data_IF_071816232444
#
_entry.id   IF_071816232444
#
_cell.length_a   1.000
_cell.length_b   1.000
_cell.length_c   1.000
_cell.angle_alpha   90.00
_cell.angle_beta   90.00
_cell.angle_gamma   90.00
#
_symmetry.space_group_name_H-M   'P 1'
#
loop_
_entity.id
_entity.type
_entity.pdbx_description
1 polymer ?
#
# COMPACT_ATOMS: atom_id res chain seq x y z
N UNK A 1 8.01 -17.29 -13.06
CA UNK A 1 6.52 -17.45 -13.56
C UNK A 1 5.74 -16.36 -12.76
N UNK A 2 4.92 -15.19 -14.12
CA UNK A 2 4.23 -14.05 -13.29
C UNK A 2 3.38 -15.07 -12.94
N UNK A 3 2.86 -14.23 -11.75
CA UNK A 3 1.58 -14.60 -10.63
C UNK A 3 0.54 -14.74 -11.66
N UNK A 4 -0.37 -15.35 -11.47
CA UNK A 4 -1.59 -15.37 -12.36
C UNK A 4 -2.69 -14.23 -11.63
N UNK A 5 -3.44 -13.46 -12.35
CA UNK A 5 -4.07 -12.41 -12.47
C UNK A 5 -4.78 -12.74 -10.81
N UNK A 6 -5.15 -14.02 -10.91
CA UNK A 6 -6.09 -13.90 -9.52
C UNK A 6 -5.23 -14.10 -8.18
N UNK A 7 -4.17 -14.74 -8.58
CA UNK A 7 -3.10 -14.68 -7.30
C UNK A 7 -2.24 -13.29 -6.72
N UNK A 8 -2.36 -12.71 -8.48
CA UNK A 8 -1.28 -11.27 -7.79
C UNK A 8 -2.65 -10.32 -7.41
N UNK A 9 -3.92 -10.61 -7.29
CA UNK A 9 -5.21 -10.07 -6.81
C UNK A 9 -5.11 -10.02 -5.23
N UNK A 10 -5.07 -11.90 -5.14
CA UNK A 10 -5.01 -12.25 -3.72
C UNK A 10 -4.18 -11.58 -2.79
N UNK A 11 -2.55 -11.84 -3.74
CA UNK A 11 -1.35 -11.69 -2.79
C UNK A 11 -1.72 -9.97 -2.65
N UNK A 12 -2.31 -9.05 -3.19
CA UNK A 12 -2.35 -7.91 -3.19
C UNK A 12 -3.12 -7.55 -1.96
N UNK A 13 -4.34 -8.45 -1.99
CA UNK A 13 -5.08 -8.13 -0.79
C UNK A 13 -4.69 -8.28 0.27
N UNK A 14 -3.95 -9.48 0.71
CA UNK A 14 -3.30 -9.64 1.51
C UNK A 14 -2.41 -9.00 2.58
N UNK A 15 -1.21 -8.14 1.42
CA UNK A 15 -0.76 -6.98 1.55
C UNK A 15 -1.35 -5.87 2.29
N UNK A 16 -2.44 -5.49 1.13
CA UNK A 16 -3.03 -4.24 2.16
C UNK A 16 -3.83 -4.69 3.39
N UNK A 17 -4.05 -5.63 3.48
CA UNK A 17 -4.79 -5.83 5.07
C UNK A 17 -3.85 -6.18 5.90
N UNK A 18 -2.90 -6.46 5.85
CA UNK A 18 -1.61 -7.00 6.83
C UNK A 18 -1.59 -5.44 7.17
N UNK A 19 -0.94 -4.31 6.13
CA UNK A 19 -0.06 -3.48 6.19
C UNK A 19 -1.21 -2.26 6.83
N UNK A 20 -2.39 -2.19 6.00
CA UNK A 20 -3.58 -1.56 6.77
C UNK A 20 -3.78 -1.70 8.50
N UNK A 21 -3.97 -3.08 8.63
CA UNK A 21 -4.17 -3.42 10.02
C UNK A 21 -2.71 -2.94 10.67
N UNK A 22 -1.71 -3.21 10.30
CA UNK A 22 -0.60 -2.74 10.96
C UNK A 22 -0.65 -1.07 11.10
N UNK A 23 -1.08 -0.32 10.15
CA UNK A 23 -0.94 1.28 10.21
C UNK A 23 -2.52 1.27 11.01
N UNK A 24 -3.13 0.89 10.93
CA UNK A 24 -4.54 1.04 12.01
C UNK A 24 -4.11 0.80 13.38
N UNK A 25 -3.61 -0.03 13.68
CA UNK A 25 -3.14 -0.44 15.07
C UNK A 25 -2.01 -0.21 15.53
N UNK A 26 -0.99 -0.51 15.00
CA UNK A 26 0.24 0.13 15.59
C UNK A 26 1.03 0.96 14.37
N UNK A 27 0.40 2.25 14.56
CA UNK A 27 1.55 3.23 13.65
C UNK A 27 2.80 3.30 14.20
N UNK A 28 3.23 3.22 15.40
CA UNK A 28 4.40 3.49 15.75
C UNK A 28 5.31 2.14 15.06
N UNK A 29 5.02 1.21 14.59
CA UNK A 29 6.09 0.40 14.07
C UNK A 29 6.39 0.73 12.73
N UNK A 30 5.13 1.24 12.04
CA UNK A 30 5.53 1.65 10.43
C UNK A 30 6.45 3.13 10.31
N UNK A 31 6.12 4.21 11.28
CA UNK A 31 6.63 5.11 11.49
C UNK A 31 8.06 4.55 11.87
N UNK A 32 8.27 3.93 12.72
CA UNK A 32 9.90 3.78 13.00
C UNK A 32 10.32 3.38 12.03
N UNK A 33 10.16 2.59 11.27
CA UNK A 33 10.52 2.22 9.40
C UNK A 33 11.07 3.22 8.77
N UNK A 34 10.22 4.35 8.97
CA UNK A 34 10.22 5.72 8.13
C UNK A 34 11.47 6.58 8.37
N UNK A 35 11.64 6.01 9.79
CA UNK A 35 13.20 6.78 10.79
C UNK A 35 12.55 7.69 11.40
N UNK A 36 11.09 7.87 12.26
CA UNK A 36 10.59 8.26 12.93
C UNK A 36 10.77 8.23 14.45
N UNK A 37 11.39 9.07 15.23
CA UNK A 37 11.31 8.76 16.59
C UNK A 37 9.77 9.14 17.37
N UNK A 38 9.06 8.01 17.46
CA UNK A 38 7.72 7.85 17.89
C UNK A 38 7.52 8.53 19.11
N UNK A 39 8.62 8.37 19.89
CA UNK A 39 8.60 8.83 21.07
C UNK A 39 8.99 10.62 21.32
N UNK A 40 9.19 10.31 20.70
CA UNK A 40 9.10 12.16 20.60
C UNK A 40 8.51 13.26 19.25
N UNK A 41 7.85 12.39 18.19
CA UNK A 41 6.92 12.89 17.47
C UNK A 41 5.86 12.16 16.64
N UNK A 42 4.68 12.64 16.99
CA UNK A 42 3.47 11.30 17.38
C UNK A 42 2.75 12.29 15.90
N UNK A 43 2.60 13.07 15.12
CA UNK A 43 2.05 13.74 14.25
C UNK A 43 1.54 12.70 13.12
N UNK A 44 2.59 11.42 12.86
CA UNK A 44 2.07 10.62 11.62
C UNK A 44 1.38 9.75 12.38
N UNK A 45 0.51 9.54 13.72
CA UNK A 45 -0.55 8.50 14.29
C UNK A 45 -1.26 8.66 13.14
N UNK A 46 -2.30 9.84 13.72
CA UNK A 46 -3.59 10.02 13.02
C UNK A 46 -3.41 9.69 11.19
N UNK A 47 -2.61 10.24 10.64
CA UNK A 47 -2.79 10.25 8.99
C UNK A 47 -2.66 8.57 9.02
N UNK A 48 -1.39 7.87 9.26
CA UNK A 48 -1.69 6.18 9.22
C UNK A 48 -2.95 5.18 9.83
N UNK A 49 -3.24 5.79 10.68
CA UNK A 49 -4.58 5.02 11.30
C UNK A 49 -5.63 5.77 10.15
N UNK A 50 -5.95 6.65 9.68
CA UNK A 50 -6.52 7.07 8.54
C UNK A 50 -5.67 6.23 7.52
N UNK A 51 -4.86 5.91 6.88
CA UNK A 51 -4.37 5.56 6.15
C UNK A 51 -4.57 3.83 6.01
N UNK A 52 -4.49 3.61 6.98
CA UNK A 52 -4.97 1.81 7.65
C UNK A 52 -6.29 1.35 7.26
N UNK A 53 -6.94 2.39 8.17
CA UNK A 53 -8.49 1.75 7.66
C UNK A 53 -8.78 1.39 5.92
N UNK A 54 -8.32 2.62 5.19
CA UNK A 54 -8.53 2.95 3.81
C UNK A 54 -7.68 1.43 3.28
N UNK A 55 -6.45 1.42 3.63
CA UNK A 55 -5.81 0.09 3.22
C UNK A 55 -6.08 -1.17 2.97
N UNK A 56 -7.03 -2.05 4.59
CA UNK A 56 -7.72 -2.43 5.00
C UNK A 56 -8.98 -2.70 4.03
N UNK A 57 -9.86 -1.82 3.40
CA UNK A 57 -11.11 -1.88 2.76
C UNK A 57 -10.59 -2.11 1.37
N UNK A 58 -9.74 -1.47 0.80
CA UNK A 58 -9.33 -1.68 -0.63
C UNK A 58 -8.68 -2.74 -0.90
N UNK A 59 -7.95 -3.89 0.53
CA UNK A 59 -7.73 -5.53 0.58
C UNK A 59 -8.66 -6.30 0.64
N UNK A 60 -10.18 -5.72 1.56
CA UNK A 60 -11.53 -6.52 1.16
C UNK A 60 -12.37 -6.80 0.28
N UNK A 61 -12.06 -5.32 -0.40
CA UNK A 61 -12.94 -4.93 -1.48
C UNK A 61 -12.74 -6.35 -2.96
N UNK A 62 -11.16 -5.99 -3.03
CA UNK A 62 -10.38 -6.96 -3.77
C UNK A 62 -10.17 -8.41 -3.00
N UNK A 63 -11.70 -8.99 -2.77
CA UNK A 63 -11.33 -10.76 -2.03
C UNK A 63 -12.85 -10.36 -2.76
N UNK A 64 -13.90 -9.61 -1.45
CA UNK A 64 -15.21 -10.15 -1.45
C UNK A 64 -15.77 -9.68 -2.66
N UNK A 65 -15.35 -8.20 -2.94
CA UNK A 65 -16.57 -7.96 -4.90
C UNK A 65 -16.17 -8.85 -5.74
N UNK A 66 -17.06 -9.07 -6.63
CA UNK A 66 -17.38 -9.87 -7.61
C UNK A 66 -17.90 -8.82 -8.80
N UNK A 67 -17.58 -9.67 -10.34
CA UNK A 67 -18.16 -9.04 -11.37
C UNK A 67 -17.23 -7.56 -11.74
N UNK A 68 -18.43 -6.64 -11.85
CA UNK A 68 -17.94 -5.37 -12.35
C UNK A 68 -17.26 -4.78 -11.30
N UNK A 69 -18.10 -4.57 -9.61
CA UNK A 69 -17.45 -4.25 -8.73
C UNK A 69 -16.19 -4.56 -8.53
N UNK A 70 -16.02 -6.05 -8.41
CA UNK A 70 -14.23 -6.05 -8.01
C UNK A 70 -13.30 -5.60 -9.67
N UNK A 71 -13.86 -5.43 -10.74
CA UNK A 71 -12.84 -5.00 -11.71
C UNK A 71 -13.11 -3.17 -11.57
N UNK A 72 -13.52 -2.45 -11.14
CA UNK A 72 -13.56 -1.30 -10.37
C UNK A 72 -12.81 -1.36 -9.58
N UNK A 73 -12.92 -2.32 -8.63
CA UNK A 73 -11.82 -2.08 -7.44
C UNK A 73 -10.54 -2.32 -7.57
N UNK A 74 -10.20 -3.33 -8.43
CA UNK A 74 -8.72 -3.46 -9.36
C UNK A 74 -8.35 -2.40 -10.05
N UNK A 75 -9.21 -1.87 -10.87
CA UNK A 75 -8.89 -0.43 -11.58
C UNK A 75 -8.40 0.61 -10.49
N UNK A 76 -9.20 1.15 -9.65
CA UNK A 76 -8.96 2.23 -8.40
C UNK A 76 -7.28 1.25 -7.74
N UNK A 77 -7.21 0.20 -7.49
CA UNK A 77 -6.03 -0.10 -6.95
C UNK A 77 -4.51 0.46 -7.88
N UNK A 78 -4.73 -0.12 -8.79
CA UNK A 78 -3.90 0.47 -10.37
C UNK A 78 -3.50 1.97 -9.89
N UNK A 79 -4.72 2.63 -9.93
CA UNK A 79 -4.60 4.39 -9.68
C UNK A 79 -3.85 4.36 -8.21
N UNK A 80 -4.25 4.18 -7.12
CA UNK A 80 -3.74 4.28 -5.96
C UNK A 80 -2.19 3.86 -5.75
N UNK A 81 -2.04 2.74 -6.07
CA UNK A 81 -0.67 2.15 -5.84
C UNK A 81 0.13 3.31 -6.91
N UNK A 82 0.00 3.22 -8.32
CA UNK A 82 0.71 4.23 -8.88
C UNK A 82 1.08 5.36 -8.38
N UNK A 83 -0.16 5.99 -7.73
CA UNK A 83 0.07 7.54 -7.32
C UNK A 83 1.33 7.27 -6.24
N UNK A 84 1.20 6.00 -4.90
CA UNK A 84 1.60 5.67 -3.53
C UNK A 84 3.52 5.54 -4.20
N UNK A 85 3.70 5.27 -5.48
CA UNK A 85 5.07 4.90 -5.80
C UNK A 85 5.60 6.29 -6.25
N UNK A 86 5.21 7.35 -6.91
CA UNK A 86 5.21 8.56 -7.31
C UNK A 86 5.35 9.56 -6.12
N UNK A 87 4.94 9.13 -5.12
CA UNK A 87 4.64 9.50 -3.58
C UNK A 87 5.89 9.86 -2.91
N UNK A 88 6.27 8.48 -3.24
CA UNK A 88 7.52 7.39 -2.39
C UNK A 88 8.41 7.60 -2.53
N UNK A 89 8.39 7.80 -4.14
CA UNK A 89 9.74 8.23 -5.04
C UNK A 89 9.96 9.99 -4.66
N UNK A 90 9.05 10.75 -4.79
CA UNK A 90 8.95 11.82 -4.63
C UNK A 90 9.97 12.18 -2.58
N UNK A 91 9.09 11.51 -2.19
CA UNK A 91 10.00 11.76 -0.44
C UNK A 91 10.84 11.46 -0.60
N UNK A 92 11.63 10.40 -1.52
CA UNK A 92 12.72 9.90 -1.79
C UNK A 92 13.70 11.23 -2.01
N UNK A 93 12.96 11.67 -3.30
CA UNK A 93 14.08 12.26 -4.32
C UNK A 93 14.38 13.86 -3.10
N UNK A 94 13.15 14.27 -2.81
CA UNK A 94 13.46 15.34 -1.62
C UNK A 94 14.06 15.31 -0.35
N UNK A 95 14.09 14.37 -0.20
CA UNK A 95 14.72 14.00 1.43
C UNK A 95 13.77 13.93 2.54
N UNK A 96 12.29 14.27 2.47
CA UNK A 96 11.67 13.86 2.90
C UNK A 96 11.49 12.48 4.22
N UNK A 97 11.84 11.71 3.22
CA UNK A 97 12.78 10.47 4.28
C UNK A 97 14.27 9.57 4.20
N UNK A 98 14.97 9.18 5.20
CA UNK A 98 15.97 8.56 4.99
C UNK A 98 16.37 7.73 4.35
N UNK A 99 16.95 8.16 3.34
CA UNK A 99 17.77 7.33 1.88
C UNK A 99 17.04 5.72 2.08
N UNK A 100 17.16 4.58 2.93
CA UNK A 100 16.92 3.24 3.14
C UNK A 100 15.17 3.26 3.43
N UNK A 101 15.00 4.10 3.83
CA UNK A 101 13.24 3.95 4.15
C UNK A 101 12.57 4.41 2.93
N UNK A 102 13.45 5.76 2.38
CA UNK A 102 12.68 5.70 0.96
C UNK A 102 12.77 4.89 -0.26
N UNK A 103 14.25 4.42 -0.46
CA UNK A 103 14.65 3.17 -1.39
C UNK A 103 13.23 2.25 -0.77
N UNK A 104 13.22 1.36 0.34
CA UNK A 104 11.99 0.19 0.43
C UNK A 104 11.17 0.52 0.37
N UNK A 105 10.48 2.00 0.66
CA UNK A 105 8.71 2.23 0.74
C UNK A 105 8.62 2.39 -1.09
N UNK A 106 10.01 3.21 -1.56
CA UNK A 106 9.24 3.08 -3.16
C UNK A 106 9.50 1.96 -4.01
N UNK A 107 10.20 0.56 -3.27
CA UNK A 107 10.05 -0.50 -3.81
C UNK A 107 9.19 -1.39 -3.73
N UNK A 108 8.02 -1.56 -2.42
CA UNK A 108 7.22 -1.73 -1.55
C UNK A 108 5.91 -1.33 -2.73
N UNK A 109 6.06 -0.34 -2.84
CA UNK A 109 4.96 1.02 -3.67
C UNK A 109 5.02 0.15 -4.87
N UNK A 110 6.35 0.19 -5.61
CA UNK A 110 6.50 -0.44 -7.29
C UNK A 110 5.96 -1.72 -7.50
N UNK A 111 5.99 -2.56 -6.35
CA UNK A 111 5.38 -4.04 -6.15
C UNK A 111 4.38 -4.22 -6.30
N UNK A 112 3.44 -3.17 -5.14
CA UNK A 112 2.03 -3.30 -4.93
C UNK A 112 1.48 -2.61 -6.53
N UNK A 113 2.01 -1.94 -7.04
CA UNK A 113 1.33 -1.39 -8.03
C UNK A 113 1.68 -2.41 -9.65
N UNK A 114 2.72 -3.43 -9.56
CA UNK A 114 3.24 -4.54 -10.32
C UNK A 114 2.35 -5.51 -10.20
N UNK A 115 1.81 -5.75 -8.78
CA UNK A 115 0.81 -6.71 -8.83
C UNK A 115 -0.88 -6.25 -9.05
N UNK A 116 -1.32 -5.00 -9.21
CA UNK A 116 -2.24 -4.15 -9.30
C UNK A 116 -2.36 -4.46 -10.93
N UNK A 117 -1.81 -4.00 -11.88
CA UNK A 117 -1.63 -4.31 -12.99
C UNK A 117 -1.70 -6.15 -13.54
N UNK A 118 -0.97 -6.53 -12.80
CA UNK A 118 -1.28 -8.03 -13.32
C UNK A 118 -2.56 -8.81 -12.70
N UNK A 119 -3.32 -8.11 -11.90
CA UNK A 119 -4.88 -8.34 -11.55
C UNK A 119 -5.65 -7.46 -12.45
N UNK A 120 -5.37 -6.38 -12.73
CA UNK A 120 -6.20 -5.93 -13.33
C UNK A 120 -6.46 -6.49 -15.28
N UNK A 121 -4.99 -7.49 -15.70
CA UNK A 121 -5.17 -7.98 -17.11
C UNK A 121 -5.67 -8.95 -16.90
N UNK A 122 -6.47 -9.62 -15.97
CA UNK A 122 -7.56 -10.81 -15.50
C UNK A 122 -8.75 -10.43 -15.30
N UNK A 123 -9.35 -9.37 -15.26
CA UNK A 123 -10.80 -8.86 -14.68
C UNK A 123 -11.19 -7.90 -16.22
#
# INVERSE_FOLDING_TARGET
MLLSPAAARKTLATIRIVNGAAGLLAPQLLLGRLGTDTRLDRSGFYPFRMFGIRTVLIGADLLVLQGEQRRRAVQLAVLIHTTDTLSAATAGVRGDLPRRAAVVTTLVSATNTALALVAASGE
#
